data_IF_000025230298
#
_entry.id   IF_000025230298
#
_cell.length_a   1.000
_cell.length_b   1.000
_cell.length_c   1.000
_cell.angle_alpha   90.00
_cell.angle_beta   90.00
_cell.angle_gamma   90.00
#
_symmetry.space_group_name_H-M   'P 1'
#
loop_
_entity.id
_entity.type
_entity.pdbx_description
1 polymer ?
#
# COMPACT_ATOMS: atom_id res chain seq x y z
N UNK A 1 17.93 13.38 11.93
CA UNK A 1 17.35 13.71 10.68
C UNK A 1 15.92 12.70 10.99
N UNK A 2 14.96 13.88 10.94
CA UNK A 2 13.75 13.73 10.54
C UNK A 2 12.96 12.49 10.06
N UNK A 3 12.62 11.65 10.61
CA UNK A 3 11.76 10.68 10.00
C UNK A 3 9.76 11.46 9.43
N UNK A 4 9.76 11.28 8.30
CA UNK A 4 8.24 11.56 7.63
C UNK A 4 7.53 10.42 8.13
N UNK A 5 6.37 10.90 9.01
CA UNK A 5 5.14 10.03 8.99
C UNK A 5 4.35 9.61 8.28
N UNK A 6 4.08 8.56 8.38
CA UNK A 6 3.52 7.69 7.12
C UNK A 6 1.61 8.33 7.78
N UNK A 7 0.70 7.40 6.39
CA UNK A 7 -0.43 8.57 6.44
C UNK A 7 -0.99 6.79 7.39
N UNK A 8 -0.85 5.49 7.28
CA UNK A 8 -1.30 4.73 8.39
C UNK A 8 -1.04 4.68 9.56
N UNK A 9 0.27 5.33 9.83
CA UNK A 9 1.00 5.69 11.56
C UNK A 9 -0.06 6.53 11.75
N UNK A 10 0.07 7.62 11.25
CA UNK A 10 -0.77 9.11 11.48
C UNK A 10 -2.57 8.78 11.90
N UNK A 11 -3.41 7.52 11.10
CA UNK A 11 -4.64 7.07 11.17
C UNK A 11 -4.68 6.18 12.27
N UNK A 12 -3.55 5.40 12.86
CA UNK A 12 -3.46 4.09 14.02
C UNK A 12 -3.70 5.19 15.23
N UNK A 13 -2.81 6.60 14.94
CA UNK A 13 -2.68 7.10 16.46
C UNK A 13 -3.61 8.16 16.22
N UNK A 14 -4.36 8.93 15.44
CA UNK A 14 -5.59 9.18 15.54
C UNK A 14 -6.78 8.53 16.35
N UNK A 15 -7.02 7.07 15.69
CA UNK A 15 -8.02 6.62 16.30
C UNK A 15 -8.01 6.03 18.08
N UNK A 16 -6.68 5.94 18.01
CA UNK A 16 -6.04 5.48 19.88
C UNK A 16 -6.38 7.09 20.69
N UNK A 17 -6.14 8.11 20.12
CA UNK A 17 -6.40 9.27 21.01
C UNK A 17 -7.65 9.65 20.77
N UNK A 18 -8.93 9.06 19.90
CA UNK A 18 -9.98 9.14 19.44
C UNK A 18 -10.79 8.11 20.74
N UNK A 19 -10.26 6.88 21.07
CA UNK A 19 -10.83 5.91 22.04
C UNK A 19 -10.23 6.95 23.39
N UNK A 20 -8.60 7.12 23.51
CA UNK A 20 -9.06 7.78 24.92
C UNK A 20 -9.33 9.15 25.45
N UNK A 21 -9.97 9.71 24.20
CA UNK A 21 -10.45 11.29 24.63
C UNK A 21 -11.44 11.78 23.96
N UNK A 22 -12.03 11.35 22.94
CA UNK A 22 -13.08 11.58 22.44
C UNK A 22 -14.86 10.02 22.07
N UNK A 23 -14.62 9.49 23.04
CA UNK A 23 -15.26 8.43 23.25
C UNK A 23 -15.50 7.52 21.73
N UNK A 24 -14.42 6.86 21.28
CA UNK A 24 -14.26 6.40 19.99
C UNK A 24 -14.87 6.68 18.84
N UNK A 25 -14.53 8.07 18.14
CA UNK A 25 -15.15 8.81 17.06
C UNK A 25 -14.26 8.17 16.26
N UNK A 26 -14.57 7.42 15.27
CA UNK A 26 -13.58 6.88 13.84
C UNK A 26 -13.27 7.33 12.94
N UNK A 27 -11.77 7.85 12.76
CA UNK A 27 -11.17 8.96 11.97
C UNK A 27 -10.39 7.90 11.10
N UNK A 28 -10.54 7.12 10.78
CA UNK A 28 -9.98 6.02 9.60
C UNK A 28 -10.54 6.75 7.95
N UNK A 29 -11.24 7.72 8.26
CA UNK A 29 -12.30 7.66 6.82
C UNK A 29 -10.95 8.50 6.06
N UNK A 30 -10.82 8.38 4.64
CA UNK A 30 -10.36 9.25 3.87
C UNK A 30 -10.60 10.30 3.86
N UNK A 31 -12.10 11.01 3.80
CA UNK A 31 -12.48 12.19 4.07
C UNK A 31 -12.40 13.23 5.19
N UNK A 32 -11.98 12.80 6.15
CA UNK A 32 -11.19 13.51 7.20
C UNK A 32 -9.89 13.28 7.03
N UNK A 33 -8.99 12.42 6.94
CA UNK A 33 -7.61 12.51 6.65
C UNK A 33 -7.50 13.99 5.39
N UNK A 34 -8.14 13.91 4.19
CA UNK A 34 -8.45 15.27 3.84
C UNK A 34 -8.92 16.43 4.28
N UNK A 35 -9.85 16.31 5.06
CA UNK A 35 -10.01 17.82 6.31
C UNK A 35 -9.30 18.35 6.77
N UNK A 36 -8.30 17.03 7.49
CA UNK A 36 -7.07 17.09 8.36
C UNK A 36 -6.15 17.84 7.95
N UNK A 37 -5.83 17.16 7.34
CA UNK A 37 -4.38 17.36 5.95
C UNK A 37 -5.01 19.23 5.82
N UNK A 38 -5.76 19.55 5.12
CA UNK A 38 -6.13 20.75 4.76
C UNK A 38 -6.57 21.89 5.93
N UNK A 39 -6.91 21.43 6.99
CA UNK A 39 -7.19 22.63 8.13
C UNK A 39 -5.72 23.14 8.72
N UNK A 40 -4.80 21.60 8.25
CA UNK A 40 -3.39 21.71 9.30
C UNK A 40 -2.14 22.11 8.57
N UNK A 41 -3.00 22.30 7.00
CA UNK A 41 -1.56 22.69 5.82
C UNK A 41 -0.47 21.45 5.94
N UNK A 42 -1.19 20.30 6.18
CA UNK A 42 0.08 18.93 5.98
C UNK A 42 0.27 18.55 4.65
N UNK A 43 1.29 18.57 4.08
CA UNK A 43 1.66 18.00 3.22
C UNK A 43 2.05 16.52 3.31
N UNK A 44 1.44 16.14 2.25
CA UNK A 44 1.43 14.33 1.91
C UNK A 44 2.34 14.68 0.87
N UNK A 45 3.94 13.88 1.09
CA UNK A 45 4.56 13.82 -0.37
C UNK A 45 4.25 12.44 -0.72
N UNK A 46 3.85 11.57 -1.63
CA UNK A 46 3.53 10.49 -2.43
C UNK A 46 4.87 10.05 -2.88
N UNK A 47 6.12 9.50 -1.85
CA UNK A 47 6.89 8.48 -2.35
C UNK A 47 6.70 7.67 -3.02
N UNK A 48 6.62 7.57 -4.23
CA UNK A 48 6.18 6.21 -5.01
C UNK A 48 7.70 5.82 -5.20
N UNK A 49 8.44 5.22 -3.91
CA UNK A 49 9.46 4.47 -4.50
C UNK A 49 9.43 3.10 -4.89
N UNK A 50 8.63 2.68 -5.73
CA UNK A 50 8.93 1.28 -6.34
C UNK A 50 8.68 1.54 -8.20
N UNK A 51 7.68 2.28 -8.24
CA UNK A 51 7.14 2.63 -9.57
C UNK A 51 8.48 2.56 -10.71
N UNK A 52 9.68 3.53 -9.89
CA UNK A 52 10.79 4.03 -10.77
C UNK A 52 11.98 3.24 -10.96
N UNK A 53 11.84 2.04 -9.88
CA UNK A 53 12.89 0.78 -9.64
C UNK A 53 12.43 -0.36 -10.51
N UNK A 54 11.36 -0.42 -11.20
CA UNK A 54 10.75 -1.92 -11.92
C UNK A 54 11.52 -1.74 -13.13
N UNK A 55 12.53 -2.34 -13.23
CA UNK A 55 13.31 -2.68 -14.24
C UNK A 55 12.13 -3.74 -15.21
N UNK A 56 11.54 -3.05 -16.13
CA UNK A 56 11.07 -3.71 -17.03
C UNK A 56 11.34 -5.05 -18.05
N UNK A 57 12.45 -4.88 -18.28
CA UNK A 57 13.17 -6.13 -18.95
C UNK A 57 13.59 -6.97 -17.96
N UNK A 58 14.10 -6.95 -16.75
CA UNK A 58 13.89 -8.20 -15.68
C UNK A 58 12.32 -8.67 -15.89
N UNK A 59 11.28 -7.89 -15.61
CA UNK A 59 9.96 -8.42 -15.35
C UNK A 59 9.52 -9.67 -16.48
N UNK A 60 9.74 -8.78 -17.53
CA UNK A 60 9.26 -9.78 -18.83
C UNK A 60 10.42 -10.94 -19.07
N UNK A 61 11.69 -11.21 -18.67
CA UNK A 61 12.42 -12.33 -18.37
C UNK A 61 11.73 -13.25 -17.13
N UNK A 62 11.08 -12.68 -16.31
CA UNK A 62 10.66 -13.31 -15.26
C UNK A 62 9.53 -14.10 -15.61
N UNK A 63 9.07 -13.21 -16.78
CA UNK A 63 7.02 -13.34 -17.37
C UNK A 63 7.34 -15.29 -18.30
N UNK A 64 8.83 -14.95 -19.21
CA UNK A 64 8.93 -16.13 -19.72
C UNK A 64 9.60 -17.48 -19.07
N UNK A 65 10.32 -17.53 -18.32
CA UNK A 65 10.78 -18.39 -16.87
C UNK A 65 9.68 -18.72 -16.41
N UNK A 66 8.59 -18.11 -15.79
CA UNK A 66 6.87 -18.91 -15.74
C UNK A 66 6.40 -19.37 -16.08
N UNK A 67 5.94 -19.01 -17.67
CA UNK A 67 5.85 -19.86 -18.71
C UNK A 67 6.66 -21.32 -19.60
N UNK A 68 7.64 -21.17 -18.98
CA UNK A 68 8.84 -22.07 -19.09
C UNK A 68 8.46 -23.26 -18.04
N UNK A 69 8.22 -22.94 -16.70
CA UNK A 69 8.21 -23.45 -15.55
C UNK A 69 6.61 -24.88 -15.49
N UNK A 70 5.81 -24.16 -16.54
CA UNK A 70 4.95 -24.92 -16.30
C UNK A 70 4.75 -26.27 -17.13
N UNK A 71 4.32 -26.99 -16.05
CA UNK A 71 4.72 -28.74 -16.83
C UNK A 71 3.94 -29.04 -17.14
N UNK A 72 4.78 -29.86 -18.60
CA UNK A 72 3.12 -30.60 -19.76
C UNK A 72 2.73 -31.56 -19.24
N UNK A 73 2.22 -31.33 -18.46
CA UNK A 73 0.85 -32.43 -18.19
C UNK A 73 -0.27 -33.03 -19.26
N UNK A 74 0.53 -33.33 -19.90
CA UNK A 74 -0.31 -34.49 -20.63
C UNK A 74 -1.17 -34.79 -20.36
N UNK A 75 -2.66 -34.73 -20.27
CA UNK A 75 -3.60 -34.86 -19.37
C UNK A 75 -4.15 -36.71 -20.04
N UNK A 76 -3.73 -37.16 -19.48
CA UNK A 76 -4.14 -38.84 -19.71
C UNK A 76 -5.20 -38.85 -18.93
N UNK A 77 -6.35 -38.70 -19.48
CA UNK A 77 -7.72 -39.37 -19.11
C UNK A 77 -8.21 -39.70 -20.08
N UNK A 78 -8.10 -40.82 -19.89
CA UNK A 78 -8.73 -41.98 -20.78
C UNK A 78 -8.86 -42.98 -19.49
N UNK A 79 -10.27 -42.72 -18.95
CA UNK A 79 -10.73 -43.97 -18.75
C UNK A 79 -12.24 -43.47 -18.43
#
# INVERSE_FOLDING_TARGET
MDTPITVPILCEKALELSAKKLGGVNFSSNGWLRKFRRRYVIRLLNIQGEKLSANAESAEGFQEYIQNLKPKEKYLCDI
#
